data_IF_247305846165
#
_entry.id   IF_247305846165
#
_cell.length_a   1.000
_cell.length_b   1.000
_cell.length_c   1.000
_cell.angle_alpha   90.00
_cell.angle_beta   90.00
_cell.angle_gamma   90.00
#
_symmetry.space_group_name_H-M   'P 1'
#
loop_
_entity.id
_entity.type
_entity.pdbx_description
1 polymer ?
#
# COMPACT_ATOMS: atom_id res chain seq x y z
N UNK A 1 -20.75 -2.74 11.17
CA UNK A 1 -19.53 -2.22 10.74
C UNK A 1 -18.81 -2.21 9.48
N UNK A 2 -18.69 -0.87 9.08
CA UNK A 2 -18.60 -0.71 7.61
C UNK A 2 -16.43 -1.19 7.60
N UNK A 3 -16.43 -1.91 6.78
CA UNK A 3 -15.47 -2.97 6.52
C UNK A 3 -14.59 -2.16 5.75
N UNK A 4 -12.97 -2.04 6.05
CA UNK A 4 -11.88 -1.16 5.97
C UNK A 4 -11.27 -1.95 5.08
N UNK A 5 -10.80 -1.28 3.64
CA UNK A 5 -10.36 -2.05 2.40
C UNK A 5 -8.61 -1.30 2.31
N UNK A 6 -7.85 -1.76 2.41
CA UNK A 6 -6.76 -1.46 2.08
C UNK A 6 -6.21 -2.08 0.68
N UNK A 7 -6.69 -1.16 -0.41
CA UNK A 7 -5.83 -1.59 -2.11
C UNK A 7 -4.69 -0.71 -2.41
N UNK A 8 -3.81 -1.89 -3.10
CA UNK A 8 -2.38 -1.76 -3.34
C UNK A 8 -2.19 -2.54 -4.79
N UNK A 9 -1.33 -2.18 -5.25
CA UNK A 9 -0.88 -2.95 -6.85
C UNK A 9 0.52 -3.51 -6.18
N UNK A 10 0.87 -4.70 -6.60
CA UNK A 10 2.54 -5.03 -6.23
C UNK A 10 3.57 -5.05 -7.30
N UNK A 11 3.35 -3.46 -8.05
CA UNK A 11 4.14 -3.32 -8.98
C UNK A 11 5.02 -2.06 -9.07
N UNK A 12 5.95 -1.71 -9.09
CA UNK A 12 6.55 -0.10 -9.29
C UNK A 12 6.72 0.28 -10.88
N UNK A 13 5.36 -0.62 -11.81
CA UNK A 13 5.43 0.65 -12.87
C UNK A 13 4.26 1.51 -12.27
N UNK A 14 4.49 3.26 -12.72
CA UNK A 14 3.83 3.86 -12.83
C UNK A 14 2.31 3.73 -13.67
N UNK A 15 2.35 2.36 -14.76
CA UNK A 15 0.95 1.84 -15.28
C UNK A 15 0.74 1.26 -14.77
N UNK A 16 0.55 0.09 -13.53
CA UNK A 16 0.59 -0.71 -13.30
C UNK A 16 -0.75 -1.45 -13.40
N UNK A 17 -1.38 -2.35 -14.33
CA UNK A 17 -2.34 -3.02 -14.19
C UNK A 17 -3.14 -4.08 -12.95
N UNK A 18 -2.48 -4.28 -12.42
CA UNK A 18 -2.03 -4.84 -11.25
C UNK A 18 -2.87 -3.57 -10.02
N UNK A 19 -2.47 -2.46 -10.08
CA UNK A 19 -2.68 -1.17 -9.17
C UNK A 19 -4.36 -1.06 -9.67
N UNK A 20 -4.64 -0.83 -10.81
CA UNK A 20 -6.13 -0.29 -11.48
C UNK A 20 -7.27 -1.63 -11.53
N UNK A 21 -7.10 -2.86 -10.97
CA UNK A 21 -7.37 -3.61 -10.90
C UNK A 21 -8.25 -3.47 -9.64
N UNK A 22 -7.10 -3.89 -8.58
CA UNK A 22 -7.09 -3.50 -7.01
C UNK A 22 -8.09 -2.57 -6.79
N UNK A 23 -7.61 -1.55 -7.14
CA UNK A 23 -8.87 -0.36 -7.07
C UNK A 23 -10.09 -0.35 -7.49
N UNK A 24 -10.45 -0.99 -8.74
CA UNK A 24 -11.55 -1.15 -8.84
C UNK A 24 -12.43 -2.01 -8.26
N UNK A 25 -11.80 -3.31 -8.21
CA UNK A 25 -12.26 -4.24 -7.32
C UNK A 25 -12.29 -4.05 -5.55
N UNK A 26 -11.57 -3.16 -5.19
CA UNK A 26 -12.14 -2.14 -4.04
C UNK A 26 -13.17 -1.46 -4.10
N UNK A 27 -13.31 -0.51 -5.15
CA UNK A 27 -14.34 0.22 -5.62
C UNK A 27 -15.53 -0.30 -5.72
N UNK A 28 -15.55 -1.16 -5.97
CA UNK A 28 -17.13 -2.40 -5.74
C UNK A 28 -17.83 -2.22 -5.01
N UNK A 29 -17.35 -2.45 -3.16
CA UNK A 29 -17.58 -2.07 -1.97
C UNK A 29 -18.27 -0.98 -1.38
N UNK A 30 -19.96 -1.01 -1.76
CA UNK A 30 -20.88 -0.03 -1.50
C UNK A 30 -20.59 0.61 0.36
N UNK A 31 -20.22 -0.90 0.68
CA UNK A 31 -20.44 -0.27 2.86
C UNK A 31 -18.78 -0.76 3.19
N UNK A 32 -17.98 -0.08 2.21
CA UNK A 32 -16.66 -0.18 2.73
C UNK A 32 -15.97 1.07 2.41
N UNK A 33 -14.88 1.68 3.84
CA UNK A 33 -14.04 2.36 3.37
C UNK A 33 -12.83 1.93 2.72
N UNK A 34 -12.19 2.65 1.80
CA UNK A 34 -11.36 2.05 1.05
C UNK A 34 -9.99 2.74 0.71
N UNK A 35 -8.83 2.64 1.25
CA UNK A 35 -7.64 3.49 1.52
C UNK A 35 -6.92 2.73 0.37
N UNK A 36 -6.64 3.67 -0.67
CA UNK A 36 -5.26 3.37 -1.65
C UNK A 36 -3.68 4.08 -1.49
N UNK A 37 -3.05 2.81 -1.83
CA UNK A 37 -1.55 2.54 -1.44
C UNK A 37 -0.68 2.73 -2.55
N UNK A 38 0.10 3.40 -3.34
CA UNK A 38 0.76 3.64 -4.53
C UNK A 38 2.24 3.39 -3.52
N UNK A 39 2.78 2.03 -4.20
CA UNK A 39 4.17 1.53 -4.00
C UNK A 39 5.40 2.38 -4.08
N UNK A 40 4.85 3.37 -5.10
CA UNK A 40 5.84 4.38 -5.79
C UNK A 40 5.85 5.43 -4.74
N UNK A 41 4.77 5.49 -4.44
CA UNK A 41 5.12 6.81 -3.13
C UNK A 41 6.32 6.38 -2.13
N UNK A 42 6.87 5.09 -2.19
CA UNK A 42 7.51 4.60 -0.88
C UNK A 42 8.57 4.21 -1.86
N UNK A 43 8.84 4.21 -3.38
CA UNK A 43 10.19 3.78 -4.13
C UNK A 43 11.52 4.34 -3.65
N UNK A 44 11.88 3.39 -3.47
CA UNK A 44 13.71 3.94 -3.07
C UNK A 44 14.57 3.05 -4.65
N UNK A 45 15.15 3.90 -4.74
CA UNK A 45 15.90 3.31 -6.14
C UNK A 45 16.94 1.91 -6.18
N UNK A 46 16.96 1.17 -5.33
CA UNK A 46 17.57 0.17 -5.32
C UNK A 46 16.72 -1.28 -4.29
N UNK A 47 16.16 -2.02 -4.72
CA UNK A 47 14.93 -3.40 -3.94
C UNK A 47 15.86 -3.55 -2.65
N UNK A 48 17.25 -4.50 -3.14
CA UNK A 48 18.28 -4.76 -1.92
C UNK A 48 18.68 -3.90 -0.72
N UNK A 49 19.44 -2.62 -1.02
CA UNK A 49 18.91 -1.18 -0.14
C UNK A 49 18.11 -0.83 0.74
N UNK A 50 16.73 -0.82 0.37
CA UNK A 50 15.98 -0.76 0.58
C UNK A 50 15.06 -1.52 1.58
N UNK A 51 14.89 -2.67 1.22
CA UNK A 51 14.20 -3.89 1.86
C UNK A 51 15.06 -5.02 2.57
N UNK A 52 14.65 -5.37 3.87
CA UNK A 52 15.21 -6.44 4.32
C UNK A 52 14.19 -7.56 4.78
N UNK A 53 14.59 -8.83 4.47
CA UNK A 53 13.83 -10.04 5.31
C UNK A 53 13.89 -9.81 6.75
N UNK A 54 12.55 -9.80 6.88
CA UNK A 54 11.93 -9.46 8.34
C UNK A 54 12.01 -8.39 9.47
N UNK A 55 12.59 -7.13 8.15
CA UNK A 55 12.31 -6.14 8.67
C UNK A 55 11.15 -5.13 7.77
N UNK A 56 11.33 -5.82 6.49
CA UNK A 56 10.34 -5.01 5.38
C UNK A 56 11.04 -3.44 5.27
N UNK A 57 10.49 -2.58 5.27
CA UNK A 57 11.01 -1.27 4.29
C UNK A 57 11.76 -0.96 5.14
N UNK A 58 13.40 -0.68 5.23
CA UNK A 58 14.38 -0.11 5.88
C UNK A 58 14.82 1.17 6.96
N UNK A 59 13.95 2.01 5.37
CA UNK A 59 14.36 3.52 5.60
C UNK A 59 12.81 3.77 6.30
N UNK A 60 13.18 4.02 8.09
CA UNK A 60 12.08 4.64 8.94
C UNK A 60 10.91 5.98 8.44
N UNK A 61 11.32 6.95 7.51
CA UNK A 61 10.17 7.66 7.37
C UNK A 61 9.13 6.96 6.95
N UNK A 62 9.49 6.45 5.64
CA UNK A 62 8.50 5.36 4.34
C UNK A 62 8.06 4.38 5.80
N UNK A 63 8.84 3.62 6.45
CA UNK A 63 8.05 2.54 7.56
C UNK A 63 7.20 3.25 8.61
N UNK A 64 7.34 4.66 9.10
CA UNK A 64 6.40 5.10 9.47
C UNK A 64 4.93 5.66 9.06
N UNK A 65 5.34 6.36 8.26
CA UNK A 65 4.46 6.70 7.12
C UNK A 65 2.88 5.41 6.83
N UNK A 66 3.99 4.36 6.49
CA UNK A 66 3.16 2.81 6.01
C UNK A 66 2.89 2.56 7.26
N UNK A 67 3.14 2.48 8.91
CA UNK A 67 2.41 2.39 10.08
C UNK A 67 1.27 2.94 10.49
N UNK A 68 1.60 4.60 9.82
CA UNK A 68 0.69 5.48 9.96
C UNK A 68 -0.72 5.13 9.46
N UNK A 69 -0.72 5.10 8.35
CA UNK A 69 -1.55 4.25 7.08
C UNK A 69 -2.50 3.29 8.09
N UNK A 70 -1.89 1.75 8.32
CA UNK A 70 -2.28 0.92 9.02
C UNK A 70 -3.12 1.32 9.84
N UNK A 71 -2.18 2.15 10.85
CA UNK A 71 -2.81 2.27 12.23
C UNK A 71 -4.34 2.99 11.95
N UNK A 72 -4.45 3.82 11.00
CA UNK A 72 -6.05 4.62 10.48
C UNK A 72 -6.90 3.63 10.24
N UNK A 73 -6.14 2.40 9.79
CA UNK A 73 -7.20 1.28 9.59
C UNK A 73 -7.78 0.30 10.72
N UNK A 74 -7.31 0.51 11.85
CA UNK A 74 -7.73 0.02 13.37
C UNK A 74 -8.19 -1.45 12.75
N UNK A 75 -8.03 -2.22 12.30
CA UNK A 75 -7.62 -3.77 12.52
C UNK A 75 -7.76 -4.68 14.30
#
# INVERSE_FOLDING_TARGET
MDRKILAFGASNSRQSINKKLAVHAAGLFTNATVEVIDLNDFELPNFEQNFKDGIGIVHDDFNKRLQEIINKLQF
#
